data_IF_055441565804
#
_entry.id   IF_055441565804
#
_cell.length_a   1.000
_cell.length_b   1.000
_cell.length_c   1.000
_cell.angle_alpha   90.00
_cell.angle_beta   90.00
_cell.angle_gamma   90.00
#
_symmetry.space_group_name_H-M   'P 1'
#
loop_
_entity.id
_entity.type
_entity.pdbx_description
1 polymer ?
#
# COMPACT_ATOMS: atom_id res chain seq x y z
N UNK A 1 -21.04 -9.69 -11.03
CA UNK A 1 -19.67 -9.30 -10.56
C UNK A 1 -18.85 -10.17 -11.28
N UNK A 2 -17.82 -9.76 -11.51
CA UNK A 2 -16.96 -10.45 -12.03
C UNK A 2 -16.50 -11.45 -11.47
N UNK A 3 -15.74 -12.74 -11.49
CA UNK A 3 -15.51 -12.99 -10.60
C UNK A 3 -13.78 -13.14 -10.54
N UNK A 4 -13.85 -12.68 -9.65
CA UNK A 4 -11.96 -12.66 -8.89
C UNK A 4 -11.07 -14.17 -8.95
N UNK A 5 -9.81 -14.07 -9.68
CA UNK A 5 -9.57 -15.14 -9.76
C UNK A 5 -8.01 -15.38 -8.90
N UNK A 6 -7.49 -14.40 -8.60
CA UNK A 6 -6.31 -13.93 -8.14
C UNK A 6 -5.87 -12.84 -7.19
N UNK A 7 -5.14 -12.84 -5.92
CA UNK A 7 -4.67 -12.32 -4.80
C UNK A 7 -2.96 -11.81 -4.87
N UNK A 8 -2.96 -10.35 -4.46
CA UNK A 8 -1.49 -10.66 -4.20
C UNK A 8 -1.63 -10.41 -2.47
N UNK A 9 -0.20 -10.55 -2.13
CA UNK A 9 -0.25 -10.62 -0.56
C UNK A 9 1.35 -10.05 -0.76
N UNK A 10 1.58 -8.40 -0.38
CA UNK A 10 2.63 -7.27 0.07
C UNK A 10 3.04 -7.85 1.47
N UNK A 11 4.36 -8.24 1.45
CA UNK A 11 4.72 -7.88 3.04
C UNK A 11 6.29 -7.93 3.21
N UNK A 12 6.33 -7.49 3.99
CA UNK A 12 8.19 -7.31 5.08
C UNK A 12 8.69 -8.43 5.50
N UNK A 13 9.98 -8.71 4.67
CA UNK A 13 11.18 -10.35 5.44
C UNK A 13 11.23 -10.21 7.00
N UNK A 14 10.28 -11.26 6.98
CA UNK A 14 10.71 -11.98 8.70
C UNK A 14 8.89 -11.98 9.13
N UNK A 15 7.92 -11.56 8.56
CA UNK A 15 6.54 -12.53 8.69
C UNK A 15 5.85 -13.52 8.15
N UNK A 16 6.69 -13.97 7.41
CA UNK A 16 6.23 -15.28 6.50
C UNK A 16 5.39 -16.24 7.34
N UNK A 17 5.24 -16.68 8.19
CA UNK A 17 4.47 -17.36 8.89
C UNK A 17 3.05 -17.08 8.65
N UNK A 18 2.56 -15.72 8.70
CA UNK A 18 1.36 -14.88 8.87
C UNK A 18 1.03 -15.13 7.47
N UNK A 19 2.02 -14.45 6.45
CA UNK A 19 2.14 -14.59 4.97
C UNK A 19 1.23 -16.02 4.54
N UNK A 20 2.12 -16.86 5.05
CA UNK A 20 1.68 -18.95 4.68
C UNK A 20 0.12 -18.69 5.19
N UNK A 21 -0.31 -18.17 6.25
CA UNK A 21 -1.57 -18.52 6.84
C UNK A 21 -2.32 -17.76 5.60
N UNK A 22 -2.27 -16.75 5.17
CA UNK A 22 -2.83 -15.72 4.39
C UNK A 22 -3.18 -16.30 3.31
N UNK A 23 -1.87 -16.78 1.95
CA UNK A 23 -1.82 -17.46 1.27
C UNK A 23 -3.01 -18.85 1.13
N UNK A 24 -2.64 -19.28 2.27
CA UNK A 24 -3.70 -20.99 2.33
C UNK A 24 -5.39 -20.18 2.01
N UNK A 25 -5.44 -19.15 3.12
CA UNK A 25 -6.94 -18.97 2.99
C UNK A 25 -7.65 -18.18 1.75
N UNK A 26 -6.59 -17.64 1.07
CA UNK A 26 -7.10 -17.34 -0.42
C UNK A 26 -7.22 -18.73 -1.01
N UNK A 27 -6.33 -19.48 -1.31
CA UNK A 27 -6.19 -20.82 -1.79
C UNK A 27 -7.38 -21.16 -1.55
N UNK A 28 -7.90 -21.67 -0.42
CA UNK A 28 -9.24 -22.20 0.00
C UNK A 28 -10.51 -21.72 -0.56
N UNK A 29 -10.07 -20.12 -0.57
CA UNK A 29 -11.36 -19.30 -1.73
C UNK A 29 -11.42 -19.53 -3.17
N UNK A 30 -10.63 -20.22 -3.42
CA UNK A 30 -10.23 -20.56 -4.90
C UNK A 30 -9.77 -19.49 -5.84
N UNK A 31 -8.45 -18.59 -4.99
CA UNK A 31 -7.78 -17.66 -5.77
C UNK A 31 -6.12 -17.87 -6.31
N UNK A 32 -5.83 -17.94 -6.88
CA UNK A 32 -4.57 -17.51 -6.89
C UNK A 32 -4.03 -16.43 -6.53
N UNK A 33 -2.21 -16.97 -5.68
CA UNK A 33 -1.75 -16.09 -5.00
C UNK A 33 0.08 -15.49 -5.24
N UNK A 34 -0.50 -14.30 -5.86
CA UNK A 34 1.41 -13.83 -6.21
C UNK A 34 1.18 -13.37 -4.44
N UNK A 35 3.07 -13.86 -4.07
CA UNK A 35 3.25 -12.95 -3.05
C UNK A 35 4.51 -12.05 -3.36
N UNK A 36 5.31 -10.79 -3.25
CA UNK A 36 6.15 -9.57 -3.22
C UNK A 36 6.60 -9.63 -1.65
N UNK A 37 7.86 -10.00 -1.52
CA UNK A 37 8.65 -10.01 0.01
C UNK A 37 9.03 -8.25 -0.47
N UNK A 38 8.33 -7.15 0.19
CA UNK A 38 9.27 -5.99 0.53
C UNK A 38 10.89 -6.14 0.85
N UNK A 39 11.88 -5.80 0.50
CA UNK A 39 13.52 -5.26 1.28
C UNK A 39 13.29 -4.70 2.30
N UNK A 40 13.89 -4.84 3.53
CA UNK A 40 13.97 -4.16 4.63
C UNK A 40 14.29 -2.26 4.24
N UNK A 41 14.18 -1.47 4.69
CA UNK A 41 14.68 0.00 4.84
C UNK A 41 16.15 -0.11 4.72
N UNK A 42 16.04 -0.33 2.92
CA UNK A 42 18.28 -0.61 3.07
C UNK A 42 18.60 0.78 3.28
N UNK A 43 17.91 1.68 3.26
CA UNK A 43 18.72 2.77 3.72
C UNK A 43 19.20 3.01 4.87
N UNK A 44 18.87 2.28 5.65
CA UNK A 44 19.24 2.30 7.42
C UNK A 44 21.28 1.98 7.47
N UNK A 45 21.17 0.99 6.28
CA UNK A 45 22.40 1.01 6.57
C UNK A 45 23.09 1.69 5.81
N UNK A 46 23.10 2.82 5.00
CA UNK A 46 24.03 3.46 4.30
C UNK A 46 24.42 5.14 4.99
N UNK A 47 25.83 5.50 4.99
CA UNK A 47 25.88 6.40 5.50
C UNK A 47 25.02 8.12 5.06
N UNK A 48 24.36 8.12 4.19
CA UNK A 48 23.59 9.37 4.03
C UNK A 48 22.33 8.75 2.97
N UNK A 49 21.16 9.67 2.61
CA UNK A 49 19.72 9.34 2.08
C UNK A 49 20.44 9.40 0.87
N UNK A 50 19.11 7.95 0.41
CA UNK A 50 19.71 7.51 -1.34
C UNK A 50 18.30 7.39 -1.72
N UNK A 51 17.13 8.36 -1.01
CA UNK A 51 15.84 8.02 -1.87
C UNK A 51 15.74 8.71 -2.84
N UNK A 52 16.15 9.52 -3.10
CA UNK A 52 16.29 10.29 -4.63
C UNK A 52 17.71 9.72 -5.31
N UNK A 53 18.23 8.88 -5.40
CA UNK A 53 19.33 8.31 -6.17
C UNK A 53 18.44 8.08 -8.02
N UNK A 54 17.32 8.06 -8.48
CA UNK A 54 17.11 8.00 -9.16
C UNK A 54 17.25 9.59 -9.98
N UNK A 55 17.67 10.60 -9.58
CA UNK A 55 17.42 11.93 -9.93
C UNK A 55 18.96 11.88 -10.94
N UNK A 56 20.09 11.27 -10.31
CA UNK A 56 20.72 10.72 -11.93
C UNK A 56 20.76 10.41 -13.34
N UNK A 57 19.31 9.78 -13.00
CA UNK A 57 19.25 9.35 -14.48
C UNK A 57 17.69 9.89 -14.58
N UNK A 58 17.06 10.12 -13.92
CA UNK A 58 15.23 10.52 -14.21
C UNK A 58 15.01 11.48 -15.25
N UNK A 59 14.93 11.17 -16.45
CA UNK A 59 14.64 12.22 -17.52
C UNK A 59 13.21 11.37 -18.22
N UNK A 60 12.65 12.34 -19.26
CA UNK A 60 11.31 12.27 -19.72
C UNK A 60 11.50 10.94 -20.65
N UNK A 61 12.00 10.61 -21.43
CA UNK A 61 12.42 9.60 -22.42
C UNK A 61 12.78 8.22 -21.20
N UNK A 62 13.12 8.24 -19.90
CA UNK A 62 13.22 7.35 -18.99
C UNK A 62 11.97 6.82 -18.72
N UNK A 63 11.04 7.90 -17.92
CA UNK A 63 9.52 7.85 -17.96
C UNK A 63 8.87 7.55 -18.68
N UNK A 64 8.64 7.29 -19.84
CA UNK A 64 7.49 7.50 -21.19
C UNK A 64 7.88 5.70 -21.29
N UNK A 65 9.42 5.31 -21.88
CA UNK A 65 9.66 4.16 -21.88
C UNK A 65 9.57 3.12 -20.92
N UNK A 66 9.70 3.46 -19.52
CA UNK A 66 9.07 2.80 -18.27
C UNK A 66 7.14 2.66 -18.29
N UNK A 67 6.52 3.55 -18.49
CA UNK A 67 5.00 3.67 -18.71
C UNK A 67 5.02 2.89 -19.86
N UNK A 68 5.56 2.71 -21.07
CA UNK A 68 5.26 1.83 -22.40
C UNK A 68 5.70 0.75 -21.88
N UNK A 69 6.38 -0.08 -21.35
CA UNK A 69 6.69 -1.23 -20.64
C UNK A 69 5.73 -1.96 -19.51
N UNK A 70 5.30 -0.43 -19.14
CA UNK A 70 4.12 -1.24 -17.85
C UNK A 70 2.84 -1.72 -18.76
N UNK A 71 2.36 -0.67 -19.51
CA UNK A 71 1.19 -0.81 -20.39
C UNK A 71 1.24 -2.09 -21.08
N UNK A 72 2.56 -2.61 -21.59
CA UNK A 72 2.37 -3.63 -22.68
C UNK A 72 2.32 -4.71 -21.85
N UNK A 73 3.13 -5.11 -20.43
CA UNK A 73 2.92 -6.03 -19.72
C UNK A 73 1.37 -5.72 -18.97
N UNK A 74 0.52 -4.91 -19.33
CA UNK A 74 -0.59 -5.49 -18.35
C UNK A 74 -1.28 -5.97 -19.92
N UNK A 75 -1.02 -5.24 -20.87
CA UNK A 75 -2.32 -6.06 -22.25
C UNK A 75 -1.66 -7.54 -22.61
N UNK A 76 -0.37 -7.56 -22.07
CA UNK A 76 -0.21 -9.16 -22.30
C UNK A 76 -0.36 -10.19 -21.00
N UNK A 77 -0.72 -9.15 -20.15
CA UNK A 77 -1.31 -10.42 -18.65
C UNK A 77 -3.02 -10.03 -18.19
N UNK A 78 -3.15 -9.21 -19.53
CA UNK A 78 -4.79 -8.49 -19.40
C UNK A 78 -5.86 -9.45 -18.84
N UNK A 79 -6.02 -10.71 -18.70
CA UNK A 79 -6.29 -11.69 -18.36
C UNK A 79 -6.50 -12.27 -17.17
N UNK A 80 -5.50 -11.96 -16.65
CA UNK A 80 -4.50 -12.22 -15.14
C UNK A 80 -4.82 -10.58 -14.27
N UNK A 81 -4.68 -9.89 -14.80
CA UNK A 81 -4.51 -8.28 -14.45
C UNK A 81 -7.01 -8.32 -14.24
N UNK A 82 -7.53 -8.19 -14.75
CA UNK A 82 -8.37 -7.94 -14.49
C UNK A 82 -9.23 -9.26 -13.43
N UNK A 83 -8.43 -10.50 -13.27
CA UNK A 83 -8.98 -11.40 -12.05
C UNK A 83 -8.45 -11.11 -11.18
N UNK A 84 -7.21 -9.92 -10.65
CA UNK A 84 -7.03 -9.63 -9.37
C UNK A 84 -7.91 -8.99 -8.83
N UNK A 85 -8.20 -9.76 -7.56
CA UNK A 85 -8.94 -9.07 -6.21
C UNK A 85 -8.41 -7.96 -6.24
N UNK A 86 -7.43 -8.03 -5.65
CA UNK A 86 -6.92 -6.28 -5.23
C UNK A 86 -5.45 -7.27 -3.94
N UNK A 87 -4.81 -6.07 -3.42
CA UNK A 87 -3.52 -6.72 -2.42
C UNK A 87 -3.84 -6.99 -1.15
N UNK A 88 -3.27 -7.65 -0.18
CA UNK A 88 -3.13 -8.18 0.86
C UNK A 88 -1.56 -7.45 1.49
N UNK A 89 -1.93 -6.38 1.95
CA UNK A 89 -0.50 -5.63 2.47
C UNK A 89 -0.35 -5.81 4.20
N UNK A 90 0.87 -6.62 4.11
CA UNK A 90 0.95 -6.37 5.34
C UNK A 90 1.98 -5.21 6.11
N UNK A 91 1.93 -4.40 6.70
CA UNK A 91 3.06 -3.44 7.39
C UNK A 91 3.60 -2.80 8.65
N UNK A 92 5.00 -3.08 8.86
CA UNK A 92 5.54 -3.18 10.47
C UNK A 92 5.42 -1.72 10.62
N UNK A 93 5.32 -1.73 11.73
CA UNK A 93 5.42 -0.21 12.81
C UNK A 93 5.75 -0.27 14.18
N UNK A 94 6.86 0.48 14.42
CA UNK A 94 7.56 0.66 15.78
C UNK A 94 8.63 0.25 15.47
N UNK A 95 9.32 0.45 14.28
CA UNK A 95 10.66 0.73 13.43
C UNK A 95 11.31 2.03 14.52
N UNK A 96 12.75 2.06 14.37
CA UNK A 96 13.06 3.14 14.70
C UNK A 96 12.95 4.11 13.63
N UNK A 97 12.56 5.78 13.40
CA UNK A 97 12.35 6.35 12.98
C UNK A 97 13.63 6.83 12.19
N UNK A 98 13.32 6.35 10.99
CA UNK A 98 14.48 6.61 9.53
C UNK A 98 14.97 8.18 9.59
N UNK A 99 16.14 8.47 9.69
CA UNK A 99 16.88 9.98 10.02
C UNK A 99 18.30 9.61 9.25
N UNK A 100 17.92 10.02 8.09
CA UNK A 100 19.20 9.82 6.87
C UNK A 100 20.21 11.07 7.25
N UNK A 101 21.29 11.05 7.54
CA UNK A 101 22.30 12.27 7.36
C UNK A 101 22.03 13.03 5.85
N UNK A 102 22.03 14.40 5.87
CA UNK A 102 21.78 14.94 4.73
C UNK A 102 23.46 15.39 4.22
N UNK A 103 23.99 14.56 2.95
CA UNK A 103 25.56 14.78 2.55
C UNK A 103 25.03 15.71 1.40
N UNK A 104 26.07 16.35 0.74
CA UNK A 104 26.04 17.15 -0.71
C UNK A 104 26.44 16.44 -1.91
N UNK A 105 26.91 15.02 -1.43
CA UNK A 105 27.02 14.22 -2.28
C UNK A 105 26.03 13.17 -2.33
N UNK A 106 24.52 12.72 -1.93
CA UNK A 106 23.34 12.63 -1.94
C UNK A 106 22.67 13.29 -2.85
N UNK A 107 21.89 12.44 -4.34
CA UNK A 107 20.93 13.11 -4.78
C UNK A 107 20.41 13.63 -4.76
N UNK A 108 19.82 14.91 -5.85
CA UNK A 108 18.15 15.30 -5.31
C UNK A 108 17.46 15.79 -6.58
N UNK A 109 16.13 15.78 -6.43
CA UNK A 109 15.11 16.00 -7.58
C UNK A 109 15.28 17.48 -7.89
N UNK A 110 15.62 17.71 -9.31
CA UNK A 110 15.52 19.27 -9.58
C UNK A 110 13.94 19.18 -9.42
N UNK A 111 13.30 20.57 -9.57
CA UNK A 111 11.62 20.76 -9.87
C UNK A 111 11.23 19.69 -11.48
N UNK A 112 12.03 20.34 -12.05
CA UNK A 112 11.50 18.95 -13.66
C UNK A 112 11.60 17.72 -12.99
N UNK A 113 12.33 17.14 -12.18
CA UNK A 113 12.49 15.94 -12.01
C UNK A 113 11.25 15.29 -11.03
N UNK A 114 10.86 16.26 -10.01
CA UNK A 114 9.69 15.90 -9.14
C UNK A 114 8.54 15.97 -9.70
N UNK A 115 8.47 17.33 -10.56
CA UNK A 115 6.78 16.53 -11.71
C UNK A 115 7.19 15.39 -12.90
N UNK A 116 8.20 15.28 -13.02
CA UNK A 116 8.09 13.28 -13.76
C UNK A 116 7.96 12.42 -13.02
N UNK A 117 7.99 12.81 -11.76
CA UNK A 117 7.78 11.76 -10.55
C UNK A 117 6.03 11.37 -10.49
N UNK A 118 5.74 12.86 -10.22
CA UNK A 118 4.15 12.74 -9.81
C UNK A 118 3.47 12.50 -11.48
N UNK A 119 3.86 13.40 -12.38
CA UNK A 119 3.36 12.69 -14.12
C UNK A 119 3.46 10.64 -13.82
N UNK A 120 4.51 9.90 -13.65
CA UNK A 120 4.97 8.88 -13.59
C UNK A 120 3.77 7.87 -13.18
N UNK A 121 3.75 8.34 -11.78
CA UNK A 121 2.83 7.81 -10.62
C UNK A 121 1.71 8.14 -11.16
N UNK A 122 1.00 9.34 -11.43
CA UNK A 122 -0.60 8.99 -12.16
C UNK A 122 -0.59 8.87 -13.42
N UNK A 123 0.33 8.36 -14.12
CA UNK A 123 -0.03 7.92 -15.70
C UNK A 123 -0.04 6.07 -15.02
N UNK A 124 0.89 5.65 -14.20
CA UNK A 124 0.82 4.08 -13.70
C UNK A 124 -0.37 3.70 -12.90
N UNK A 125 -1.22 5.14 -12.69
CA UNK A 125 -2.12 4.68 -11.92
C UNK A 125 -3.38 4.68 -12.74
N UNK A 126 -3.27 5.25 -13.80
CA UNK A 126 -4.38 5.55 -15.08
C UNK A 126 -4.27 4.00 -15.25
N UNK A 127 -3.27 3.86 -16.51
CA UNK A 127 -3.02 2.32 -16.77
C UNK A 127 -3.02 1.48 -16.00
N UNK A 128 -2.90 1.48 -14.63
CA UNK A 128 -3.33 0.38 -13.95
C UNK A 128 -4.58 0.00 -13.80
N UNK A 129 -5.77 1.02 -13.49
CA UNK A 129 -7.23 1.10 -13.55
C UNK A 129 -7.75 0.93 -14.80
N UNK A 130 -7.01 0.94 -15.96
CA UNK A 130 -8.02 0.55 -17.24
C UNK A 130 -8.23 -1.55 -16.85
N UNK A 131 -6.63 -1.77 -16.50
CA UNK A 131 -6.94 -3.54 -16.19
C UNK A 131 -7.77 -3.71 -15.10
N UNK A 132 -7.32 -3.07 -13.54
CA UNK A 132 -7.81 -3.87 -12.58
C UNK A 132 -8.44 -2.31 -11.87
N UNK A 133 -9.79 -2.55 -12.21
CA UNK A 133 -10.73 -1.39 -11.82
C UNK A 133 -10.80 -1.04 -10.71
N UNK A 134 -10.83 0.10 -10.19
CA UNK A 134 -11.22 0.53 -8.74
C UNK A 134 -12.64 0.19 -8.03
N UNK A 135 -13.49 -0.24 -8.90
CA UNK A 135 -14.82 -0.10 -8.31
C UNK A 135 -14.95 -1.91 -8.00
N UNK A 136 -14.28 -2.55 -8.76
CA UNK A 136 -14.19 -4.11 -8.80
C UNK A 136 -13.42 -4.95 -7.88
N UNK A 137 -12.21 -4.09 -7.43
CA UNK A 137 -11.13 -4.61 -6.62
C UNK A 137 -11.19 -3.57 -4.61
N UNK A 138 -10.74 -4.65 -4.16
CA UNK A 138 -10.76 -4.68 -2.58
C UNK A 138 -8.89 -3.97 -2.46
N UNK A 139 -8.80 -3.18 -1.26
CA UNK A 139 -7.45 -3.81 -0.69
C UNK A 139 -7.44 -4.31 0.93
N UNK A 140 -6.23 -4.88 1.63
CA UNK A 140 -6.16 -4.86 3.20
C UNK A 140 -5.31 -4.37 3.34
N UNK A 141 -5.01 -4.06 4.45
CA UNK A 141 -3.80 -3.32 4.99
C UNK A 141 -3.25 -3.60 6.14
N UNK A 142 -2.27 -4.76 6.78
CA UNK A 142 -2.68 -5.39 8.46
C UNK A 142 -1.43 -4.34 8.76
N UNK A 143 -1.42 -3.73 10.02
CA UNK A 143 -0.65 -3.63 10.40
C UNK A 143 -0.06 -4.89 11.68
N UNK A 144 1.00 -4.51 11.57
CA UNK A 144 1.65 -5.65 12.07
C UNK A 144 3.19 -4.72 13.37
N UNK A 145 2.99 -4.71 14.47
CA UNK A 145 4.39 -4.34 15.02
C UNK A 145 5.48 -4.85 15.35
N UNK A 146 6.57 -4.60 15.26
CA UNK A 146 7.76 -5.12 16.02
C UNK A 146 8.21 -4.81 17.34
N UNK A 147 9.04 -5.83 17.76
CA UNK A 147 9.87 -5.51 19.04
C UNK A 147 10.54 -4.61 19.21
N UNK A 148 11.05 -3.56 18.24
CA UNK A 148 11.95 -2.98 18.29
C UNK A 148 10.94 -1.62 18.87
N UNK A 149 9.56 -1.25 18.78
CA UNK A 149 7.85 -0.78 19.24
C UNK A 149 8.62 -0.23 20.89
N UNK A 150 9.51 -1.13 21.01
CA UNK A 150 10.29 -1.05 23.02
C UNK A 150 9.49 -1.95 24.00
N UNK A 151 9.66 -2.09 25.31
CA UNK A 151 8.76 -2.69 26.40
C UNK A 151 7.29 -3.14 26.69
N UNK A 152 6.80 -2.18 25.58
CA UNK A 152 5.09 -2.37 25.56
C UNK A 152 4.80 -3.34 24.13
N UNK A 153 5.86 -4.40 23.70
CA UNK A 153 5.66 -4.60 22.74
C UNK A 153 4.45 -5.99 22.59
N UNK A 154 4.23 -6.47 23.61
CA UNK A 154 3.24 -7.46 23.99
C UNK A 154 1.96 -7.09 24.22
N UNK A 155 1.62 -5.83 25.05
CA UNK A 155 0.60 -5.26 24.93
C UNK A 155 0.11 -4.45 23.51
N UNK A 156 0.91 -4.07 22.47
CA UNK A 156 0.66 -3.56 21.71
C UNK A 156 -0.16 -4.82 20.73
N UNK A 157 1.08 -5.60 20.60
CA UNK A 157 0.58 -6.63 19.57
C UNK A 157 -0.53 -7.48 19.92
N UNK A 158 -0.67 -8.14 21.22
CA UNK A 158 -2.33 -7.89 21.46
C UNK A 158 -3.56 -6.92 21.13
N UNK A 159 -3.36 -5.96 21.55
CA UNK A 159 -4.49 -4.70 20.85
C UNK A 159 -4.56 -5.05 19.63
N UNK A 160 -3.18 -5.30 18.85
CA UNK A 160 -2.73 -5.01 17.60
C UNK A 160 -4.06 -6.33 16.90
N UNK A 161 -3.44 -7.63 17.44
CA UNK A 161 -4.24 -9.01 17.06
C UNK A 161 -6.08 -9.18 17.18
N UNK A 162 -6.16 -8.43 18.21
CA UNK A 162 -7.57 -7.95 18.73
C UNK A 162 -8.87 -6.97 17.81
N UNK A 163 -7.99 -5.98 17.58
CA UNK A 163 -8.77 -4.81 16.15
C UNK A 163 -8.42 -5.84 14.87
N UNK A 164 -7.53 -6.94 14.75
CA UNK A 164 -7.64 -7.08 13.40
C UNK A 164 -8.14 -8.66 13.41
N UNK A 165 -8.80 -9.33 14.62
CA UNK A 165 -9.70 -9.78 14.51
C UNK A 165 -11.02 -9.33 15.04
N UNK A 166 -11.51 -8.30 14.88
CA UNK A 166 -13.17 -8.23 15.10
C UNK A 166 -14.00 -8.60 14.35
N UNK A 167 -15.25 -8.95 14.72
CA UNK A 167 -16.42 -9.45 13.88
C UNK A 167 -16.60 -8.17 12.44
N UNK A 168 -16.39 -8.73 11.38
CA UNK A 168 -16.00 -7.91 9.88
C UNK A 168 -17.44 -7.74 9.59
N UNK A 169 -18.40 -8.74 9.55
CA UNK A 169 -20.19 -8.59 9.43
C UNK A 169 -20.71 -7.22 10.39
N UNK A 170 -20.46 -7.15 11.64
CA UNK A 170 -20.46 -6.20 12.78
C UNK A 170 -20.17 -4.70 11.97
N UNK A 171 -18.35 -4.69 11.77
CA UNK A 171 -18.63 -3.48 11.23
C UNK A 171 -18.72 -3.17 9.98
N UNK A 172 -19.24 -4.31 8.75
CA UNK A 172 -19.49 -3.82 7.70
C UNK A 172 -21.15 -3.45 7.64
N UNK A 173 -21.58 -3.76 9.00
CA UNK A 173 -23.34 -3.55 8.38
C UNK A 173 -23.36 -1.94 9.27
N UNK A 174 -22.28 -1.50 10.38
CA UNK A 174 -21.97 -0.53 10.59
C UNK A 174 -21.41 0.66 9.91
N UNK A 175 -20.61 0.22 9.16
CA UNK A 175 -20.31 1.06 7.88
C UNK A 175 -21.34 1.06 6.66
N UNK A 176 -22.11 0.33 6.45
CA UNK A 176 -23.15 0.47 5.56
C UNK A 176 -23.79 1.78 5.72
N UNK A 177 -24.42 1.58 7.40
CA UNK A 177 -25.21 2.65 7.80
C UNK A 177 -24.53 4.10 7.71
N UNK A 178 -23.48 4.39 8.15
CA UNK A 178 -23.24 5.83 7.52
C UNK A 178 -23.02 5.83 6.13
N UNK A 179 -22.78 4.80 5.33
CA UNK A 179 -22.72 5.23 4.10
C UNK A 179 -24.10 6.14 3.18
N UNK A 180 -24.88 5.15 3.82
CA UNK A 180 -26.30 4.92 3.12
C UNK A 180 -26.88 6.31 3.89
N UNK A 181 -26.05 7.16 4.87
CA UNK A 181 -26.34 8.49 5.23
C UNK A 181 -25.70 9.26 4.58
N UNK A 182 -24.70 9.10 3.99
CA UNK A 182 -23.53 9.99 2.91
C UNK A 182 -23.71 10.21 1.73
N UNK A 183 -24.92 8.90 1.80
CA UNK A 183 -24.87 8.69 0.11
C UNK A 183 -25.89 10.05 -0.34
N UNK A 184 -26.27 10.51 0.81
CA UNK A 184 -28.31 11.25 1.04
C UNK A 184 -27.35 12.38 1.04
N UNK A 185 -26.33 13.28 1.19
CA UNK A 185 -25.75 14.19 2.03
C UNK A 185 -25.10 15.30 0.86
N UNK A 186 -25.56 16.36 0.69
CA UNK A 186 -24.74 17.23 -0.05
C UNK A 186 -23.21 17.33 0.12
N UNK A 187 -23.66 17.88 1.80
CA UNK A 187 -22.10 18.29 2.29
C UNK A 187 -22.16 17.63 3.87
N UNK A 188 -20.53 17.33 3.93
CA UNK A 188 -20.71 16.64 5.38
C UNK A 188 -19.60 18.12 5.97
N UNK A 189 -20.22 18.43 6.94
CA UNK A 189 -19.25 19.31 7.80
C UNK A 189 -18.58 18.32 9.63
N UNK A 190 -17.37 18.82 9.40
CA UNK A 190 -16.61 18.12 10.30
C UNK A 190 -15.80 19.33 11.34
N UNK A 191 -16.85 19.26 12.60
CA UNK A 191 -16.39 20.33 13.62
C UNK A 191 -15.30 19.36 14.34
N UNK A 192 -14.82 19.96 15.55
CA UNK A 192 -13.84 19.41 16.46
C UNK A 192 -14.24 20.47 17.78
N UNK A 193 -14.18 19.65 18.86
CA UNK A 193 -14.46 20.28 20.07
C UNK A 193 -12.99 20.23 21.31
N UNK A 194 -13.69 21.20 22.24
CA UNK A 194 -12.04 21.49 22.94
C UNK A 194 -10.81 21.80 22.14
N UNK A 195 -9.50 21.40 22.95
CA UNK A 195 -8.16 21.65 21.68
C UNK A 195 -8.18 21.54 20.55
N UNK A 196 -9.20 20.41 19.82
CA UNK A 196 -9.39 20.41 18.41
C UNK A 196 -9.87 21.26 18.30
N UNK A 197 -9.60 22.17 16.89
CA UNK A 197 -10.18 23.52 16.41
C UNK A 197 -10.51 23.43 14.72
N UNK A 198 -10.40 21.89 14.49
CA UNK A 198 -11.37 21.57 13.00
C UNK A 198 -12.72 21.88 12.72
N UNK A 199 -13.25 22.81 12.13
CA UNK A 199 -13.88 23.77 11.01
C UNK A 199 -13.96 23.72 9.89
#
# INVERSE_FOLDING_TARGET
LSIKTAAQVLYPIGVERMVRAAVCNFEKMGLEVTMLASGTAANKQYDYDHREDRAYYLDKAYVERGLETWKNAFEEEKVHAIGMAGPAVIEVFGEEPFSPETKKEAFRYGEKQQQLCVYEMSQRGQITNQYIKGEERSFTIIAYPLPSIGARFEEIFAETVKINTLDYMLYRNMQQKMIDVLDQADRVHITGKGANKTD
#
